data_IF_548186666523
#
_entry.id   IF_548186666523
#
_cell.length_a   1.000
_cell.length_b   1.000
_cell.length_c   1.000
_cell.angle_alpha   90.00
_cell.angle_beta   90.00
_cell.angle_gamma   90.00
#
_symmetry.space_group_name_H-M   'P 1'
#
loop_
_entity.id
_entity.type
_entity.pdbx_description
1 polymer ?
#
# COMPACT_ATOMS: atom_id res chain seq x y z
N UNK A 1 34.79 -12.26 8.48
CA UNK A 1 36.03 -11.44 8.09
C UNK A 1 35.81 -10.28 8.63
N UNK A 2 36.98 -9.25 9.02
CA UNK A 2 37.13 -8.43 9.42
C UNK A 2 36.87 -7.14 7.99
N UNK A 3 35.79 -6.06 8.30
CA UNK A 3 35.71 -4.95 6.97
C UNK A 3 36.04 -4.05 7.42
N UNK A 4 36.81 -3.29 7.01
CA UNK A 4 37.45 -1.96 7.30
C UNK A 4 36.56 -0.89 7.68
N UNK A 5 36.26 0.31 8.32
CA UNK A 5 35.85 0.85 8.77
C UNK A 5 36.21 2.34 7.84
N UNK A 6 35.66 3.63 7.74
CA UNK A 6 36.10 4.37 7.20
C UNK A 6 34.84 5.49 7.94
N UNK A 7 35.68 6.87 8.34
CA UNK A 7 34.11 7.89 8.61
C UNK A 7 33.41 8.12 7.40
N UNK A 8 32.15 8.36 8.16
CA UNK A 8 31.66 8.87 6.97
C UNK A 8 31.82 10.34 6.57
N UNK A 9 32.17 11.58 6.93
CA UNK A 9 33.33 12.98 6.68
C UNK A 9 33.91 12.54 5.35
N UNK A 10 34.94 11.10 5.11
CA UNK A 10 35.72 11.23 4.64
C UNK A 10 35.34 10.32 3.32
N UNK A 11 33.78 10.15 3.32
CA UNK A 11 33.40 9.65 2.35
C UNK A 11 32.22 10.05 1.54
N UNK A 12 32.04 11.56 2.20
CA UNK A 12 31.08 12.29 1.36
C UNK A 12 31.92 13.31 1.36
N UNK A 13 31.61 13.96 -0.22
CA UNK A 13 31.95 15.33 -0.69
C UNK A 13 31.53 16.38 0.12
N UNK A 14 30.35 16.21 0.91
CA UNK A 14 29.19 17.53 0.94
C UNK A 14 28.54 16.29 2.51
N UNK A 15 28.29 17.03 3.48
CA UNK A 15 27.50 16.61 4.44
C UNK A 15 26.71 18.07 4.98
N UNK A 16 26.02 18.54 4.87
CA UNK A 16 25.13 20.06 5.10
C UNK A 16 24.15 19.78 5.90
N UNK A 17 24.16 20.71 7.01
CA UNK A 17 22.94 20.93 7.74
C UNK A 17 22.05 21.70 7.06
N UNK A 18 20.71 21.13 7.21
CA UNK A 18 19.27 22.21 7.28
C UNK A 18 19.08 23.55 7.49
N UNK A 19 18.80 24.14 7.02
CA UNK A 19 18.50 25.69 7.45
C UNK A 19 17.51 25.44 8.97
N UNK A 20 17.67 26.17 9.99
CA UNK A 20 17.15 25.87 11.37
C UNK A 20 15.77 26.82 11.08
N UNK A 21 15.26 27.80 10.29
CA UNK A 21 14.43 28.73 10.15
C UNK A 21 13.11 27.81 9.71
N UNK A 22 12.27 28.60 9.59
CA UNK A 22 10.48 27.72 9.29
C UNK A 22 10.79 28.44 7.89
N UNK A 23 10.15 27.51 6.63
CA UNK A 23 9.83 27.46 5.42
C UNK A 23 8.39 28.31 5.20
N UNK A 24 8.57 29.67 4.47
CA UNK A 24 6.96 30.09 4.31
C UNK A 24 5.98 28.64 2.96
N UNK A 25 5.20 28.43 4.03
CA UNK A 25 4.38 27.20 3.48
C UNK A 25 3.55 28.11 2.46
N UNK A 26 3.34 27.36 1.43
CA UNK A 26 2.37 27.70 -0.13
C UNK A 26 1.66 26.33 -0.27
N UNK A 27 0.82 26.68 -1.03
CA UNK A 27 -0.07 24.99 -1.27
C UNK A 27 0.44 24.66 -2.67
N UNK A 28 0.93 25.46 -3.47
CA UNK A 28 2.06 25.15 -4.56
C UNK A 28 3.51 25.84 -4.69
N UNK A 29 4.50 25.19 -5.45
CA UNK A 29 5.83 25.71 -5.65
C UNK A 29 6.69 24.82 -5.80
N UNK A 30 8.26 24.94 -4.75
CA UNK A 30 8.87 24.28 -4.78
C UNK A 30 8.54 23.06 -3.56
N UNK A 31 9.05 21.98 -3.58
CA UNK A 31 9.06 21.11 -2.44
C UNK A 31 9.72 21.58 -1.21
N UNK A 32 9.25 20.83 -0.37
CA UNK A 32 10.20 21.17 0.70
C UNK A 32 10.14 19.59 1.70
N UNK A 33 11.51 18.67 1.50
CA UNK A 33 11.41 17.71 2.38
C UNK A 33 11.23 17.71 3.95
N UNK A 34 10.20 16.92 4.43
CA UNK A 34 10.51 16.95 6.04
C UNK A 34 10.58 15.68 6.45
N UNK A 35 10.76 15.21 7.67
CA UNK A 35 10.72 14.28 8.24
C UNK A 35 9.78 13.12 8.25
N UNK A 36 8.05 13.54 7.83
CA UNK A 36 7.14 12.52 7.86
C UNK A 36 7.45 12.28 6.42
N UNK A 37 8.50 12.71 5.14
CA UNK A 37 8.42 12.27 4.16
C UNK A 37 9.20 10.94 3.81
N UNK A 38 10.03 10.71 5.03
CA UNK A 38 11.03 10.08 5.11
C UNK A 38 10.91 8.71 6.16
N UNK A 39 10.75 7.99 5.36
CA UNK A 39 10.35 6.27 6.00
C UNK A 39 10.97 4.92 5.30
N UNK A 40 11.54 4.40 6.27
CA UNK A 40 12.02 2.89 5.77
C UNK A 40 12.94 2.76 4.34
N UNK A 41 13.98 3.94 4.15
CA UNK A 41 14.52 4.28 3.12
C UNK A 41 13.80 4.85 1.75
N UNK A 42 12.73 5.23 2.08
CA UNK A 42 12.08 5.67 1.04
C UNK A 42 11.16 6.73 1.43
N UNK A 43 11.20 7.94 0.12
CA UNK A 43 10.76 9.06 0.38
C UNK A 43 9.55 9.42 -0.74
N UNK A 44 8.43 9.55 0.57
CA UNK A 44 7.10 9.61 0.53
C UNK A 44 6.42 10.76 0.19
N UNK A 45 6.16 11.02 -1.45
CA UNK A 45 5.73 12.61 -1.59
C UNK A 45 4.22 12.19 -1.73
N UNK A 46 3.67 11.72 -1.58
CA UNK A 46 1.94 11.83 -1.54
C UNK A 46 1.18 12.75 -1.05
N UNK A 47 2.20 13.03 0.11
CA UNK A 47 1.65 14.63 0.85
C UNK A 47 2.27 15.14 0.89
N UNK A 48 3.20 15.96 -0.16
CA UNK A 48 4.48 16.91 -0.14
C UNK A 48 3.67 18.42 -0.03
N UNK A 49 5.00 19.13 1.03
CA UNK A 49 4.94 20.56 1.58
C UNK A 49 5.32 21.16 0.49
N UNK A 50 5.06 22.45 0.03
CA UNK A 50 6.09 23.70 -0.80
C UNK A 50 6.03 24.61 -0.25
N UNK A 51 7.04 25.35 -0.79
CA UNK A 51 7.36 27.07 -0.25
C UNK A 51 7.76 27.91 -1.69
N UNK A 52 7.74 29.00 -1.59
CA UNK A 52 7.89 30.06 -2.92
C UNK A 52 9.58 29.50 -3.46
N UNK A 53 9.31 30.65 -4.85
CA UNK A 53 11.08 30.23 -5.22
C UNK A 53 12.14 31.10 -4.15
N UNK A 54 11.69 32.05 -3.69
CA UNK A 54 12.74 32.97 -2.22
C UNK A 54 12.79 31.99 -1.38
N UNK A 55 11.90 31.28 -1.14
CA UNK A 55 12.09 30.29 0.40
C UNK A 55 12.88 29.36 -0.32
N UNK A 56 12.82 28.46 -1.43
CA UNK A 56 13.34 27.45 -1.90
C UNK A 56 14.73 28.21 -2.35
N UNK A 57 15.20 29.36 -3.11
CA UNK A 57 16.69 29.92 -3.24
C UNK A 57 17.25 30.04 -1.82
N UNK A 58 16.64 30.53 -0.91
CA UNK A 58 17.38 30.83 0.61
C UNK A 58 18.04 29.49 0.92
N UNK A 59 16.80 28.28 0.87
CA UNK A 59 17.59 27.35 1.45
C UNK A 59 18.62 26.25 1.16
N UNK A 60 18.56 26.33 -0.54
CA UNK A 60 19.63 26.02 -1.26
C UNK A 60 20.51 26.49 -1.17
N UNK A 61 21.13 27.67 -0.83
CA UNK A 61 22.18 28.71 -0.55
C UNK A 61 23.61 27.76 -0.52
N UNK A 62 23.54 26.64 0.48
CA UNK A 62 25.07 25.84 1.25
C UNK A 62 24.61 25.06 -0.20
N UNK A 63 23.87 23.96 -0.22
CA UNK A 63 23.55 22.96 -0.97
C UNK A 63 22.25 22.78 -1.84
N UNK A 64 22.11 22.63 -3.17
CA UNK A 64 21.19 22.19 -3.99
C UNK A 64 20.95 20.81 -4.00
N UNK A 65 20.34 20.13 -3.80
CA UNK A 65 20.34 18.67 -3.11
C UNK A 65 20.08 18.09 -5.03
N UNK A 66 20.34 17.14 -5.32
CA UNK A 66 20.84 16.43 -6.58
C UNK A 66 20.31 15.07 -6.49
N UNK A 67 20.17 14.53 -7.85
CA UNK A 67 20.26 12.50 -7.95
C UNK A 67 20.81 12.12 -6.99
N UNK A 68 20.63 11.08 -6.59
CA UNK A 68 21.07 10.36 -5.66
C UNK A 68 22.00 10.89 -4.17
N UNK A 69 21.83 12.01 -3.68
CA UNK A 69 22.26 12.90 -2.48
C UNK A 69 21.25 11.59 -1.60
N UNK A 70 21.73 11.84 -0.30
CA UNK A 70 21.07 11.00 0.65
C UNK A 70 20.44 12.30 1.81
N UNK A 71 19.17 12.36 2.18
CA UNK A 71 18.71 12.98 3.34
C UNK A 71 18.60 12.15 4.25
N UNK A 72 19.58 12.54 5.41
CA UNK A 72 19.26 11.98 7.45
C UNK A 72 18.31 12.59 7.60
N UNK A 73 17.87 12.11 8.77
CA UNK A 73 17.01 12.62 9.48
C UNK A 73 17.66 12.43 10.87
N UNK A 74 17.75 13.66 11.44
CA UNK A 74 18.26 14.42 12.93
C UNK A 74 17.65 13.47 14.16
N UNK A 75 16.17 14.33 14.26
CA UNK A 75 15.46 13.83 14.74
C UNK A 75 13.92 13.35 14.62
N UNK A 76 13.21 12.68 15.31
CA UNK A 76 11.64 12.57 15.04
C UNK A 76 11.31 11.89 14.02
N UNK A 77 11.79 10.28 13.34
CA UNK A 77 12.43 9.63 14.20
C UNK A 77 14.11 9.88 13.26
N UNK A 78 15.02 9.87 15.17
CA UNK A 78 16.62 9.90 14.25
C UNK A 78 17.09 8.59 13.45
N UNK A 79 18.23 9.12 12.29
CA UNK A 79 18.66 7.86 12.10
C UNK A 79 18.41 7.39 10.51
N UNK A 80 16.84 7.52 10.06
CA UNK A 80 16.18 7.21 8.67
C UNK A 80 16.86 8.35 7.53
N UNK A 81 16.91 7.27 6.34
CA UNK A 81 17.90 8.22 5.29
C UNK A 81 17.11 7.76 4.03
N UNK A 82 17.18 8.83 2.86
CA UNK A 82 16.38 8.46 1.46
C UNK A 82 17.27 8.88 0.62
N UNK A 83 16.78 8.61 -0.78
CA UNK A 83 17.63 8.81 -1.58
C UNK A 83 17.11 10.04 -2.30
N UNK A 84 17.55 11.00 -2.83
CA UNK A 84 16.77 11.87 -3.86
C UNK A 84 16.49 11.22 -5.14
N UNK A 85 15.20 10.96 -5.66
CA UNK A 85 14.77 10.43 -6.99
C UNK A 85 15.41 11.70 -8.00
N UNK A 86 15.54 10.99 -9.37
CA UNK A 86 14.88 12.16 -10.35
C UNK A 86 14.04 12.65 -10.68
N UNK A 87 14.67 13.65 -11.15
CA UNK A 87 12.84 14.41 -11.40
C UNK A 87 12.21 15.37 -10.72
N UNK A 88 13.13 15.64 -9.74
CA UNK A 88 12.71 16.15 -8.52
C UNK A 88 13.14 17.11 -8.06
N UNK A 89 13.07 18.73 -7.90
CA UNK A 89 13.41 19.79 -7.35
C UNK A 89 13.13 20.26 -6.00
N UNK A 90 13.67 19.49 -5.02
CA UNK A 90 13.31 19.93 -3.40
C UNK A 90 14.33 20.67 -2.92
N UNK A 91 14.09 20.92 -1.93
CA UNK A 91 14.91 21.60 -0.77
C UNK A 91 14.66 21.04 0.33
N UNK A 92 15.52 21.03 1.88
CA UNK A 92 15.62 20.28 3.06
C UNK A 92 14.60 21.18 3.78
N UNK A 93 13.74 20.98 4.93
CA UNK A 93 13.48 21.60 5.56
C UNK A 93 14.13 22.11 7.13
N UNK A 94 13.66 21.32 8.01
CA UNK A 94 14.19 21.38 9.47
C UNK A 94 14.99 19.72 9.80
N UNK A 95 15.60 19.62 10.60
CA UNK A 95 15.96 18.54 10.78
C UNK A 95 16.70 17.19 10.38
N UNK A 96 17.04 17.70 8.82
CA UNK A 96 17.51 17.13 8.05
C UNK A 96 19.15 17.24 7.81
N UNK A 97 20.12 16.43 7.21
CA UNK A 97 20.92 16.52 6.50
C UNK A 97 21.61 16.18 5.43
N UNK A 98 21.89 16.79 4.27
CA UNK A 98 21.98 16.47 2.56
C UNK A 98 23.58 15.89 2.78
N UNK A 99 23.27 14.60 2.72
CA UNK A 99 24.98 13.77 2.30
C UNK A 99 25.25 13.45 0.92
N UNK A 100 26.49 13.91 0.64
CA UNK A 100 26.29 13.68 -1.08
C UNK A 100 27.94 12.74 -0.82
N UNK A 101 27.78 11.49 -1.40
CA UNK A 101 28.93 10.42 -1.91
C UNK A 101 29.90 11.29 -2.85
N UNK A 102 30.99 10.97 -2.09
CA UNK A 102 32.15 11.08 -3.17
C UNK A 102 32.65 10.06 -4.05
N UNK A 103 33.62 9.87 -4.62
CA UNK A 103 34.04 9.37 -5.87
C UNK A 103 34.46 7.77 -5.61
N UNK A 104 34.87 7.91 -4.36
CA UNK A 104 35.13 6.18 -3.54
C UNK A 104 34.16 5.43 -3.12
N UNK A 105 32.90 5.92 -3.23
CA UNK A 105 31.64 5.15 -2.46
C UNK A 105 30.36 5.47 -3.54
N UNK A 106 29.87 4.29 -3.79
CA UNK A 106 28.39 3.98 -4.41
C UNK A 106 27.28 4.89 -3.55
N UNK A 107 26.82 5.98 -3.85
CA UNK A 107 25.86 6.38 -3.17
C UNK A 107 24.56 5.22 -2.80
N UNK A 108 24.43 4.74 -3.44
CA UNK A 108 23.50 3.13 -3.26
C UNK A 108 24.13 2.54 -1.89
N UNK A 109 25.55 2.26 -2.02
CA UNK A 109 25.96 1.60 -0.94
C UNK A 109 25.74 2.35 0.15
N UNK A 110 26.18 3.58 0.09
CA UNK A 110 26.81 4.35 1.34
C UNK A 110 25.04 4.78 2.12
N UNK A 111 23.78 4.90 1.15
CA UNK A 111 22.41 4.30 1.92
C UNK A 111 22.11 3.50 2.15
N UNK A 112 22.41 2.43 2.05
CA UNK A 112 22.44 0.89 2.53
C UNK A 112 22.85 0.81 3.94
N UNK A 113 24.59 0.73 3.82
CA UNK A 113 25.19 0.71 4.90
C UNK A 113 24.60 2.05 6.14
N UNK A 114 24.29 3.12 6.00
CA UNK A 114 23.29 3.76 6.87
C UNK A 114 22.60 3.47 7.07
N UNK A 115 21.56 2.65 6.56
CA UNK A 115 20.46 1.75 7.18
C UNK A 115 20.59 0.78 8.39
N UNK A 116 22.16 0.06 7.49
CA UNK A 116 22.31 -1.54 8.38
C UNK A 116 22.15 -1.36 10.04
N UNK A 117 21.73 -2.29 10.44
CA UNK A 117 21.66 -2.42 11.72
C UNK A 117 23.06 -2.31 13.04
N UNK A 118 24.58 -2.15 12.34
CA UNK A 118 25.84 -2.04 12.62
C UNK A 118 25.75 -0.19 12.74
N UNK A 119 25.23 0.58 11.41
CA UNK A 119 25.66 2.01 11.78
C UNK A 119 24.36 2.45 12.91
N UNK A 120 23.10 2.05 12.45
CA UNK A 120 22.03 2.49 13.30
C UNK A 120 22.50 2.03 14.51
N UNK A 121 22.84 1.30 15.20
CA UNK A 121 23.37 0.87 16.09
C UNK A 121 24.53 1.99 17.27
N UNK A 122 25.34 2.73 16.09
CA UNK A 122 25.83 3.68 16.31
C UNK A 122 25.17 4.94 16.40
N UNK A 123 24.20 5.06 15.64
CA UNK A 123 23.15 6.42 16.22
C UNK A 123 22.55 6.01 17.48
N UNK A 124 22.00 4.85 17.44
CA UNK A 124 20.87 4.67 18.83
C UNK A 124 22.06 4.93 20.40
N UNK A 125 23.04 4.69 20.14
CA UNK A 125 24.20 4.50 21.40
C UNK A 125 24.21 6.48 21.59
N UNK A 126 23.95 6.74 20.31
CA UNK A 126 24.56 8.94 20.92
C UNK A 126 23.29 9.59 21.41
N UNK A 127 21.89 8.30 21.95
CA UNK A 127 20.71 8.63 22.24
C UNK A 127 20.76 9.00 24.22
N UNK A 128 22.40 8.01 24.35
CA UNK A 128 22.45 8.07 25.84
C UNK A 128 22.79 8.80 26.82
N UNK A 129 22.91 10.53 26.06
CA UNK A 129 23.67 11.64 26.50
C UNK A 129 23.13 12.53 27.24
N UNK A 130 21.54 11.73 27.85
CA UNK A 130 20.82 12.71 28.96
C UNK A 130 20.08 14.04 28.36
N UNK A 131 19.93 14.27 26.96
CA UNK A 131 19.02 15.00 26.26
C UNK A 131 17.45 14.56 26.28
N UNK A 132 16.54 15.62 26.78
CA UNK A 132 14.86 15.70 26.55
C UNK A 132 14.56 15.21 25.84
N UNK A 133 15.38 15.37 24.45
CA UNK A 133 14.98 15.03 22.40
C UNK A 133 16.52 14.34 22.29
N UNK A 134 15.97 13.32 21.79
CA UNK A 134 17.16 12.47 20.93
C UNK A 134 17.47 13.07 19.73
N UNK A 135 18.62 13.50 19.26
CA UNK A 135 19.03 14.41 17.99
C UNK A 135 20.51 14.05 17.69
N UNK A 136 20.87 13.43 16.56
CA UNK A 136 21.82 13.47 15.86
C UNK A 136 22.93 15.11 16.01
N UNK A 137 23.99 15.15 16.34
CA UNK A 137 24.43 16.40 16.42
C UNK A 137 25.58 15.97 14.86
N UNK A 138 26.04 17.38 14.21
CA UNK A 138 26.79 17.07 13.04
C UNK A 138 28.05 16.19 12.58
N UNK A 139 29.15 16.58 14.06
CA UNK A 139 30.24 15.99 14.30
C UNK A 139 30.31 14.39 14.31
N UNK A 140 28.97 14.08 15.41
CA UNK A 140 28.59 12.95 15.62
C UNK A 140 28.40 12.14 14.54
N UNK A 141 27.37 13.05 12.99
CA UNK A 141 27.28 11.86 11.71
C UNK A 141 28.34 11.58 11.19
N UNK A 142 29.13 12.96 10.83
CA UNK A 142 30.64 12.90 10.44
C UNK A 142 31.13 11.28 11.03
N UNK A 143 31.51 11.29 12.07
CA UNK A 143 32.52 10.24 12.61
C UNK A 143 31.53 8.73 12.62
N UNK A 144 30.58 8.84 11.80
CA UNK A 144 29.41 7.37 12.32
C UNK A 144 30.40 6.57 11.12
N UNK A 145 31.04 5.49 11.81
CA UNK A 145 31.54 4.27 10.97
C UNK A 145 31.05 3.66 9.75
N UNK A 146 31.66 3.58 9.13
CA UNK A 146 30.87 2.83 7.52
C UNK A 146 31.55 1.67 7.49
N UNK A 147 30.96 0.56 7.25
CA UNK A 147 31.88 -0.78 7.17
C UNK A 147 32.25 -0.67 5.46
N UNK A 148 33.02 -0.77 5.21
CA UNK A 148 33.73 -1.10 3.99
C UNK A 148 33.89 -2.53 3.33
N UNK A 149 33.42 -2.99 2.23
CA UNK A 149 33.41 -4.24 2.02
C UNK A 149 34.03 -4.54 0.36
N UNK A 150 34.82 -3.50 -0.24
CA UNK A 150 36.04 -3.62 -1.01
C UNK A 150 34.74 -3.93 -2.32
N UNK A 151 35.39 -4.81 -3.22
CA UNK A 151 34.79 -5.04 -4.66
C UNK A 151 33.29 -5.41 -4.10
N UNK A 152 32.67 -5.83 -3.36
CA UNK A 152 31.22 -6.36 -2.86
C UNK A 152 30.58 -5.35 -2.72
N UNK A 153 30.66 -4.14 -2.59
CA UNK A 153 29.97 -3.12 -2.32
C UNK A 153 28.94 -2.70 -3.46
N UNK A 154 29.25 -2.63 -4.66
CA UNK A 154 28.46 -2.72 -5.80
C UNK A 154 27.47 -3.22 -6.20
N UNK A 155 28.06 -4.77 -5.47
CA UNK A 155 27.21 -5.82 -5.80
C UNK A 155 26.25 -6.13 -4.79
N UNK A 156 26.24 -5.49 -3.48
CA UNK A 156 25.29 -5.40 -1.98
C UNK A 156 24.13 -4.13 -2.51
N UNK A 157 24.78 -2.65 -3.05
CA UNK A 157 24.07 -2.17 -3.83
C UNK A 157 23.08 -2.41 -4.74
N UNK A 158 23.30 -3.14 -5.90
CA UNK A 158 22.51 -3.14 -6.96
C UNK A 158 21.54 -4.59 -5.92
N UNK A 159 21.69 -4.89 -5.70
CA UNK A 159 20.95 -6.29 -5.30
C UNK A 159 19.62 -5.76 -3.59
N UNK A 160 20.18 -5.02 -2.75
CA UNK A 160 19.63 -4.38 -2.09
C UNK A 160 18.59 -3.54 -3.01
N UNK A 161 19.07 -2.47 -3.61
CA UNK A 161 18.69 -1.87 -4.08
C UNK A 161 17.27 -2.38 -5.37
N UNK A 162 17.58 -3.75 -6.41
CA UNK A 162 16.29 -4.11 -6.76
C UNK A 162 15.39 -5.02 -6.01
N UNK A 163 15.82 -5.31 -4.97
CA UNK A 163 15.01 -5.96 -3.44
C UNK A 163 14.05 -5.47 -3.47
N UNK A 164 14.20 -4.09 -2.91
CA UNK A 164 13.51 -2.61 -2.61
C UNK A 164 12.76 -2.21 -3.37
N UNK A 165 13.12 -2.16 -4.90
CA UNK A 165 12.13 -1.44 -5.79
C UNK A 165 11.29 -2.85 -5.97
N UNK A 166 11.55 -4.06 -6.31
CA UNK A 166 10.56 -5.04 -6.43
C UNK A 166 9.32 -5.03 -5.24
N UNK A 167 9.54 -4.79 -4.55
CA UNK A 167 8.48 -4.95 -3.22
C UNK A 167 7.80 -3.60 -3.39
N UNK A 168 8.59 -2.46 -3.50
CA UNK A 168 7.92 -1.13 -3.90
C UNK A 168 6.75 -1.37 -5.20
N UNK A 169 7.37 -1.70 -6.43
CA UNK A 169 6.54 -2.28 -7.86
C UNK A 169 5.36 -2.94 -7.12
N UNK A 170 5.46 -4.06 -6.27
CA UNK A 170 4.85 -4.52 -6.02
C UNK A 170 3.28 -4.19 -5.29
N UNK A 171 3.91 -3.33 -4.48
CA UNK A 171 2.43 -2.34 -3.79
C UNK A 171 1.54 -1.78 -4.37
N UNK A 172 2.82 -0.97 -5.47
CA UNK A 172 1.70 -0.63 -6.61
C UNK A 172 1.00 -0.89 -7.44
N UNK A 173 1.16 -2.69 -8.03
CA UNK A 173 0.47 -3.24 -8.58
C UNK A 173 -0.88 -3.68 -7.70
N UNK A 174 -0.70 -3.87 -6.42
CA UNK A 174 -1.42 -4.32 -5.82
C UNK A 174 -2.38 -2.80 -4.98
N UNK A 175 -1.92 -2.01 -5.20
CA UNK A 175 -2.66 -0.74 -5.10
C UNK A 175 -3.97 -0.29 -6.17
N UNK A 176 -3.32 -1.00 -7.10
CA UNK A 176 -4.00 -0.98 -8.52
C UNK A 176 -5.16 -2.16 -8.56
N UNK A 177 -4.58 -3.04 -8.08
CA UNK A 177 -5.82 -4.08 -8.04
C UNK A 177 -6.97 -3.89 -7.39
N UNK A 178 -6.66 -3.59 -6.15
CA UNK A 178 -8.14 -3.06 -5.28
C UNK A 178 -8.17 -1.79 -6.09
N UNK A 179 -8.02 -0.64 -6.47
CA UNK A 179 -8.70 -0.02 -7.24
C UNK A 179 -9.11 -0.70 -8.50
N UNK A 180 -8.84 -1.68 -9.28
CA UNK A 180 -10.12 -1.98 -10.24
C UNK A 180 -10.97 -3.07 -9.90
N UNK A 181 -10.76 -3.78 -8.40
CA UNK A 181 -12.14 -4.09 -7.94
C UNK A 181 -13.34 -2.90 -7.50
N UNK A 182 -12.92 -2.10 -6.78
CA UNK A 182 -13.46 -0.97 -6.66
C UNK A 182 -13.91 0.12 -8.12
N UNK A 183 -13.71 0.07 -9.03
CA UNK A 183 -13.83 0.24 -10.11
C UNK A 183 -15.48 -0.56 -10.32
N UNK A 184 -15.20 -1.64 -10.48
CA UNK A 184 -15.78 -2.67 -11.20
C UNK A 184 -16.84 -2.20 -10.41
N UNK A 185 -16.90 -2.46 -9.02
CA UNK A 185 -17.72 -1.93 -7.91
C UNK A 185 -18.47 -1.17 -8.28
N UNK A 186 -18.01 -0.26 -8.43
CA UNK A 186 -18.38 1.23 -9.09
C UNK A 186 -19.20 1.73 -10.01
N UNK A 187 -19.20 1.02 -11.07
CA UNK A 187 -19.89 0.77 -12.41
C UNK A 187 -21.04 -0.01 -12.10
N UNK A 188 -20.75 -1.27 -11.99
CA UNK A 188 -21.80 -2.63 -11.61
C UNK A 188 -22.74 -1.83 -10.56
N UNK A 189 -22.66 -1.43 -9.47
CA UNK A 189 -23.27 -1.38 -8.20
C UNK A 189 -23.71 0.05 -7.54
N UNK A 190 -23.09 1.46 -8.31
CA UNK A 190 -23.16 2.54 -7.94
C UNK A 190 -23.31 3.27 -9.12
N UNK A 191 -22.73 3.66 -9.99
CA UNK A 191 -22.99 4.23 -11.18
C UNK A 191 -24.07 3.23 -12.35
N UNK A 192 -24.04 2.15 -12.15
CA UNK A 192 -25.02 1.13 -12.82
C UNK A 192 -24.67 0.99 -14.30
N UNK A 193 -23.39 1.46 -14.78
CA UNK A 193 -23.41 1.61 -16.20
C UNK A 193 -23.45 0.47 -17.05
N UNK A 194 -23.63 -0.94 -16.76
CA UNK A 194 -24.72 -2.11 -17.46
C UNK A 194 -26.03 -2.03 -17.86
N UNK A 195 -26.90 -1.14 -16.92
CA UNK A 195 -28.15 -0.93 -16.72
C UNK A 195 -28.84 0.18 -17.88
N UNK A 196 -27.71 1.36 -17.49
CA UNK A 196 -28.08 2.58 -18.27
C UNK A 196 -27.35 2.31 -19.72
N UNK A 197 -26.69 1.77 -19.88
CA UNK A 197 -26.09 1.23 -21.78
C UNK A 197 -26.83 0.93 -22.03
N UNK A 198 -27.44 -0.22 -21.53
CA UNK A 198 -28.86 -0.97 -21.69
C UNK A 198 -30.46 0.14 -22.45
N UNK A 199 -30.25 0.86 -22.04
CA UNK A 199 -32.03 1.52 -21.87
C UNK A 199 -31.06 2.49 -22.64
N UNK A 200 -30.44 3.26 -22.82
CA UNK A 200 -29.78 4.24 -24.05
C UNK A 200 -30.01 3.21 -25.71
N UNK A 201 -29.18 2.41 -25.65
CA UNK A 201 -29.75 1.86 -26.97
C UNK A 201 -31.20 1.37 -27.21
N UNK A 202 -32.01 1.46 -25.88
CA UNK A 202 -33.09 0.59 -26.35
C UNK A 202 -34.06 1.81 -26.63
N UNK A 203 -33.58 3.22 -26.11
CA UNK A 203 -34.53 4.16 -26.15
C UNK A 203 -34.07 4.76 -27.86
N UNK A 204 -32.68 4.43 -28.01
CA UNK A 204 -32.71 4.64 -29.82
C UNK A 204 -33.04 3.97 -30.63
N UNK A 205 -34.12 2.81 -30.31
CA UNK A 205 -35.10 1.71 -30.83
C UNK A 205 -33.35 0.73 -31.28
N UNK A 206 -32.70 0.52 -30.87
CA UNK A 206 -32.14 -0.91 -31.17
C UNK A 206 -32.66 -2.21 -30.27
N UNK A 207 -32.40 -3.33 -31.09
CA UNK A 207 -32.60 -4.86 -29.99
C UNK A 207 -32.38 -5.20 -28.81
N UNK A 208 -32.63 -6.01 -28.47
CA UNK A 208 -32.40 -6.36 -27.21
C UNK A 208 -30.70 -6.67 -27.22
N UNK A 209 -30.68 -8.12 -28.45
CA UNK A 209 -29.41 -8.07 -28.59
C UNK A 209 -27.97 -6.59 -28.55
N UNK A 210 -28.53 -5.52 -29.34
CA UNK A 210 -28.06 -4.36 -29.46
C UNK A 210 -27.35 -4.01 -27.19
N UNK A 211 -28.55 -4.00 -26.77
CA UNK A 211 -28.65 -3.63 -25.68
C UNK A 211 -27.93 -4.58 -24.60
N UNK A 212 -27.75 -5.95 -25.21
CA UNK A 212 -26.75 -7.23 -24.34
C UNK A 212 -25.64 -6.54 -24.40
N UNK A 213 -25.16 -6.57 -25.83
CA UNK A 213 -23.64 -5.97 -26.35
C UNK A 213 -23.24 -4.73 -25.75
N UNK A 214 -24.30 -3.70 -25.43
CA UNK A 214 -23.89 -2.48 -24.88
C UNK A 214 -23.63 -2.76 -23.48
N UNK A 215 -24.16 -3.26 -22.51
CA UNK A 215 -23.71 -3.72 -21.54
C UNK A 215 -22.68 -4.89 -21.39
N UNK A 216 -22.13 -5.42 -22.01
CA UNK A 216 -21.02 -6.38 -22.64
C UNK A 216 -20.07 -5.45 -22.41
N UNK A 217 -20.02 -4.89 -23.38
CA UNK A 217 -18.56 -3.68 -23.37
C UNK A 217 -18.85 -2.21 -22.22
N UNK A 218 -19.56 -2.31 -21.21
CA UNK A 218 -19.72 -1.56 -19.88
C UNK A 218 -18.90 -2.33 -19.19
N UNK A 219 -19.70 -3.93 -19.00
CA UNK A 219 -18.82 -4.76 -17.72
C UNK A 219 -17.48 -4.84 -18.64
N UNK A 220 -16.62 -5.18 -19.37
CA UNK A 220 -15.45 -5.98 -19.92
C UNK A 220 -14.44 -4.59 -20.06
N UNK A 221 -15.29 -3.57 -20.53
CA UNK A 221 -14.11 -2.24 -20.90
C UNK A 221 -13.52 -2.49 -22.64
N UNK A 222 -14.30 -3.60 -23.30
CA UNK A 222 -14.01 -3.98 -24.50
C UNK A 222 -15.03 -2.82 -25.50
N UNK A 223 -14.61 -2.62 -26.33
CA UNK A 223 -15.65 -2.46 -27.57
C UNK A 223 -15.63 -3.23 -28.41
N UNK A 224 -17.09 -2.96 -29.41
CA UNK A 224 -17.46 -3.85 -29.76
C UNK A 224 -16.77 -4.93 -30.97
N UNK A 225 -15.43 -4.36 -31.56
CA UNK A 225 -14.65 -4.89 -32.99
C UNK A 225 -14.29 -5.59 -31.57
N UNK A 226 -13.24 -5.12 -30.51
CA UNK A 226 -12.19 -6.25 -29.30
C UNK A 226 -13.54 -7.36 -29.04
N UNK A 227 -14.70 -7.32 -28.76
CA UNK A 227 -15.58 -8.20 -28.43
C UNK A 227 -15.66 -9.42 -29.70
N UNK A 228 -15.81 -8.82 -30.87
CA UNK A 228 -16.08 -9.95 -31.94
C UNK A 228 -14.94 -10.87 -31.99
N UNK A 229 -13.74 -10.24 -31.49
CA UNK A 229 -12.43 -10.91 -31.55
C UNK A 229 -12.13 -11.91 -30.45
N UNK A 230 -12.87 -11.18 -29.37
CA UNK A 230 -12.81 -12.27 -28.01
C UNK A 230 -13.86 -13.59 -28.16
N UNK A 231 -15.25 -12.88 -28.66
CA UNK A 231 -15.84 -13.93 -28.74
C UNK A 231 -14.89 -15.51 -30.21
N UNK A 232 -14.07 -14.91 -30.87
CA UNK A 232 -12.90 -16.10 -31.43
C UNK A 232 -12.43 -16.46 -31.43
N UNK A 233 -11.58 -15.93 -29.89
CA UNK A 233 -10.54 -16.49 -29.20
C UNK A 233 -10.71 -17.14 -27.85
N UNK A 234 -11.69 -16.77 -27.23
CA UNK A 234 -12.53 -17.04 -26.01
C UNK A 234 -13.97 -17.11 -25.67
N UNK A 235 -14.31 -17.91 -26.33
CA UNK A 235 -15.82 -18.31 -26.73
C UNK A 235 -16.46 -18.69 -25.29
N UNK A 236 -15.79 -18.84 -24.56
CA UNK A 236 -16.37 -20.09 -23.12
C UNK A 236 -16.64 -18.28 -22.57
N UNK A 237 -15.46 -17.47 -22.11
CA UNK A 237 -15.18 -16.61 -21.36
C UNK A 237 -16.25 -15.42 -22.18
N UNK A 238 -16.66 -15.08 -23.17
CA UNK A 238 -17.47 -15.04 -24.20
C UNK A 238 -18.76 -14.50 -23.84
N UNK A 239 -19.37 -16.05 -23.61
CA UNK A 239 -20.70 -16.65 -23.31
C UNK A 239 -21.02 -16.26 -21.74
N UNK A 240 -19.85 -16.54 -21.06
CA UNK A 240 -19.72 -15.85 -19.32
C UNK A 240 -20.12 -14.37 -19.42
N UNK A 241 -19.46 -13.40 -19.90
CA UNK A 241 -19.55 -11.99 -20.01
C UNK A 241 -21.06 -11.51 -20.61
N UNK A 242 -21.75 -12.61 -21.93
CA UNK A 242 -23.12 -12.04 -22.31
C UNK A 242 -24.07 -12.79 -21.30
N UNK A 243 -23.58 -13.99 -20.29
CA UNK A 243 -24.57 -13.82 -19.52
C UNK A 243 -24.83 -13.08 -18.11
N UNK A 244 -23.35 -12.68 -17.89
CA UNK A 244 -23.79 -11.65 -16.70
C UNK A 244 -24.13 -10.64 -17.52
N UNK A 245 -24.16 -9.82 -18.64
CA UNK A 245 -24.84 -8.65 -19.24
C UNK A 245 -26.24 -8.89 -19.02
N UNK A 246 -26.48 -10.30 -19.50
CA UNK A 246 -27.82 -10.23 -19.10
C UNK A 246 -29.06 -10.61 -18.27
N UNK A 247 -27.94 -10.62 -16.79
CA UNK A 247 -28.52 -10.45 -15.66
C UNK A 247 -29.27 -9.12 -15.49
N UNK A 248 -28.49 -8.21 -16.01
CA UNK A 248 -28.62 -6.32 -15.13
C UNK A 248 -30.03 -6.37 -16.17
N UNK A 249 -30.53 -5.90 -15.29
CA UNK A 249 -32.46 -4.92 -15.46
C UNK A 249 -31.94 -3.97 -17.03
N UNK A 250 -32.79 -3.55 -17.49
CA UNK A 250 -32.85 -2.41 -18.71
C UNK A 250 -33.72 -1.05 -18.38
N UNK A 251 -33.83 -0.94 -17.01
CA UNK A 251 -35.03 0.34 -16.68
C UNK A 251 -34.42 0.59 -15.13
N UNK A 252 -34.70 1.58 -15.05
CA UNK A 252 -34.22 2.45 -13.78
C UNK A 252 -35.56 2.74 -13.15
N UNK A 253 -35.76 2.32 -12.03
CA UNK A 253 -37.22 3.36 -10.63
C UNK A 253 -35.95 4.03 -9.43
N UNK A 254 -37.48 4.99 -9.44
CA UNK A 254 -36.88 5.96 -7.72
C UNK A 254 -36.83 4.87 -6.88
N UNK A 255 -36.20 5.85 -6.31
CA UNK A 255 -35.68 5.29 -4.75
C UNK A 255 -35.42 6.42 -3.62
N UNK A 256 -35.21 5.86 -2.73
CA UNK A 256 -35.01 6.91 -1.21
C UNK A 256 -33.22 7.48 -1.40
N UNK A 257 -33.03 6.77 -2.11
CA UNK A 257 -31.42 7.10 -2.53
C UNK A 257 -30.89 7.29 -4.01
N UNK A 258 -31.87 7.51 -4.52
CA UNK A 258 -31.74 8.16 -6.36
C UNK A 258 -32.39 7.39 -7.37
N UNK A 259 -31.94 7.26 -8.33
CA UNK A 259 -32.74 6.61 -9.17
C UNK A 259 -31.19 5.06 -8.94
N UNK A 260 -32.43 4.05 -8.74
CA UNK A 260 -31.84 2.40 -9.17
C UNK A 260 -32.36 1.60 -9.91
N UNK A 261 -31.43 0.51 -10.34
CA UNK A 261 -32.35 -0.91 -11.46
C UNK A 261 -33.21 -1.07 -10.93
N UNK A 262 -34.39 -1.38 -12.12
CA UNK A 262 -35.95 -2.15 -11.50
C UNK A 262 -35.48 -3.56 -10.84
N UNK A 263 -36.31 -3.86 -9.48
CA UNK A 263 -36.26 -4.99 -9.03
C UNK A 263 -35.24 -4.94 -7.77
N UNK A 264 -34.37 -3.91 -7.73
CA UNK A 264 -33.55 -3.61 -6.69
C UNK A 264 -34.15 -2.45 -5.67
N UNK A 265 -33.61 -2.71 -4.51
CA UNK A 265 -34.41 -2.10 -3.26
C UNK A 265 -33.24 -1.56 -2.35
N UNK A 266 -33.57 -0.30 -1.08
CA UNK A 266 -32.63 -0.25 -0.16
C UNK A 266 -33.07 -1.24 0.95
N UNK A 267 -31.98 -0.57 2.11
CA UNK A 267 -31.44 -1.81 3.12
C UNK A 267 -30.80 -1.22 3.81
N UNK A 268 -30.76 -1.20 5.11
CA UNK A 268 -30.03 -1.54 5.91
C UNK A 268 -28.72 -2.12 6.39
N UNK A 269 -27.73 -1.65 6.80
CA UNK A 269 -26.64 -2.49 6.44
C UNK A 269 -26.52 -3.50 7.80
N UNK A 270 -27.24 -3.24 8.78
CA UNK A 270 -27.36 -4.46 9.67
C UNK A 270 -27.85 -5.66 9.01
N UNK A 271 -28.82 -5.54 8.22
CA UNK A 271 -29.19 -6.83 7.40
C UNK A 271 -28.43 -7.25 6.39
N UNK A 272 -27.43 -6.78 6.27
CA UNK A 272 -26.60 -7.41 5.09
C UNK A 272 -25.49 -7.95 5.77
N UNK A 273 -25.33 -7.93 6.93
CA UNK A 273 -23.94 -8.06 7.37
C UNK A 273 -23.90 -9.33 8.56
N UNK A 274 -22.88 -10.14 9.07
CA UNK A 274 -23.09 -10.32 10.15
C UNK A 274 -21.83 -10.29 10.63
N UNK A 275 -21.57 -9.94 12.12
CA UNK A 275 -20.44 -9.70 13.28
C UNK A 275 -19.71 -10.81 13.85
N UNK A 276 -19.02 -11.63 13.66
CA UNK A 276 -18.42 -12.08 14.01
C UNK A 276 -18.09 -11.98 15.72
N UNK A 277 -18.39 -13.11 16.21
CA UNK A 277 -17.67 -13.30 18.14
C UNK A 277 -16.29 -13.01 17.79
N UNK A 278 -15.48 -11.58 18.39
CA UNK A 278 -14.55 -11.57 18.79
C UNK A 278 -14.28 -12.38 20.25
N UNK A 279 -13.26 -13.60 20.45
CA UNK A 279 -13.08 -14.25 21.59
C UNK A 279 -12.26 -12.91 22.55
N UNK A 280 -11.54 -13.33 21.85
CA UNK A 280 -9.57 -12.70 22.81
C UNK A 280 -9.20 -11.73 21.21
N UNK A 281 -8.32 -10.76 21.39
CA UNK A 281 -7.62 -10.19 20.62
C UNK A 281 -6.33 -10.63 20.73
N UNK A 282 -5.38 -10.70 19.90
CA UNK A 282 -4.31 -11.07 19.66
C UNK A 282 -3.72 -10.38 20.87
N UNK A 283 -2.18 -10.61 21.70
CA UNK A 283 -1.83 -9.98 22.83
C UNK A 283 -0.58 -9.17 21.62
N UNK A 284 -0.42 -8.13 22.27
CA UNK A 284 0.52 -7.07 21.50
C UNK A 284 2.58 -7.54 21.79
N UNK A 285 2.36 -8.15 22.20
CA UNK A 285 3.52 -8.81 22.86
C UNK A 285 4.39 -10.18 22.30
N UNK A 286 3.26 -10.96 21.84
CA UNK A 286 3.36 -12.11 20.90
C UNK A 286 3.44 -11.71 19.63
N UNK A 287 3.31 -10.60 18.80
CA UNK A 287 3.27 -9.81 17.33
C UNK A 287 4.98 -9.54 17.11
N UNK A 288 4.53 -10.87 16.19
CA UNK A 288 5.99 -10.93 15.63
C UNK A 288 6.51 -10.10 14.01
N UNK A 289 7.25 -9.49 13.50
CA UNK A 289 7.87 -9.03 12.28
C UNK A 289 7.25 -10.34 11.25
N UNK A 290 7.75 -11.24 11.31
CA UNK A 290 7.61 -12.39 10.11
C UNK A 290 6.50 -13.40 10.38
N UNK A 291 5.74 -14.19 10.19
CA UNK A 291 4.48 -15.22 10.67
C UNK A 291 3.56 -15.53 9.14
N UNK A 292 3.21 -16.78 9.94
CA UNK A 292 2.11 -17.13 8.57
C UNK A 292 1.02 -16.66 8.58
N UNK A 293 0.38 -16.04 10.01
CA UNK A 293 -1.13 -15.14 9.71
C UNK A 293 -0.80 -13.64 10.32
N UNK A 294 -1.09 -12.72 9.71
CA UNK A 294 -1.23 -11.49 10.18
C UNK A 294 -2.20 -10.41 11.21
N UNK A 295 -1.83 -10.09 11.98
CA UNK A 295 -2.69 -9.86 12.95
C UNK A 295 -3.49 -8.21 12.42
N UNK A 296 -4.50 -8.06 12.27
CA UNK A 296 -5.40 -7.08 12.37
C UNK A 296 -5.27 -5.73 12.68
N UNK A 297 -4.87 -4.46 12.48
CA UNK A 297 -5.49 -3.64 13.34
C UNK A 297 -6.14 -2.24 12.46
N UNK A 298 -6.91 -1.44 13.32
CA UNK A 298 -7.81 -0.17 12.63
C UNK A 298 -7.06 1.18 12.95
N UNK A 299 -5.69 1.08 12.51
CA UNK A 299 -4.38 1.81 12.42
C UNK A 299 -4.36 2.88 11.22
N UNK A 300 -3.20 3.68 10.73
CA UNK A 300 -2.75 3.82 9.29
C UNK A 300 -1.95 2.52 9.14
N UNK A 301 -1.48 2.10 9.87
CA UNK A 301 -0.87 0.59 9.49
C UNK A 301 -1.78 -0.45 9.96
N UNK A 302 -2.30 -0.74 9.05
CA UNK A 302 -3.76 -2.55 8.81
C UNK A 302 -2.84 -3.54 9.39
N UNK A 303 -1.61 -3.62 8.94
CA UNK A 303 -0.71 -4.72 9.22
C UNK A 303 0.13 -4.69 10.61
N UNK A 304 0.04 -5.11 11.62
CA UNK A 304 0.77 -4.87 13.18
C UNK A 304 1.76 -5.62 13.12
N UNK A 305 1.49 -6.85 12.40
CA UNK A 305 2.84 -7.81 12.63
C UNK A 305 1.88 -9.68 12.19
N UNK A 306 2.70 -10.36 12.89
CA UNK A 306 2.03 -11.87 12.39
C UNK A 306 2.62 -12.32 13.64
N UNK A 307 1.84 -13.57 13.39
CA UNK A 307 1.80 -14.89 14.63
C UNK A 307 1.91 -16.40 13.29
N UNK A 308 2.76 -17.37 14.66
CA UNK A 308 2.49 -18.70 13.89
C UNK A 308 1.49 -19.53 14.00
N UNK A 309 0.58 -18.83 15.57
CA UNK A 309 -0.36 -19.86 16.25
C UNK A 309 -1.65 -19.60 14.94
N UNK A 310 -2.64 -20.94 15.45
CA UNK A 310 -3.91 -21.14 15.04
C UNK A 310 -4.62 -19.57 15.16
N UNK A 311 -5.06 -19.62 14.01
CA UNK A 311 -6.18 -18.07 13.58
C UNK A 311 -7.31 -17.93 14.31
N UNK A 312 -7.68 -16.97 14.80
CA UNK A 312 -8.99 -16.69 14.94
C UNK A 312 -10.10 -16.69 14.23
N UNK A 313 -9.63 -16.62 13.11
CA UNK A 313 -9.96 -16.30 11.60
C UNK A 313 -9.98 -16.46 10.49
N UNK A 314 -10.51 -18.05 10.29
CA UNK A 314 -10.07 -18.90 8.88
C UNK A 314 -10.62 -17.47 7.43
N UNK A 315 -10.07 -16.79 7.38
CA UNK A 315 -10.56 -16.42 5.93
C UNK A 315 -9.87 -16.76 4.92
N UNK A 316 -10.56 -16.80 3.27
CA UNK A 316 -10.41 -17.61 2.49
C UNK A 316 -10.16 -16.35 0.91
N UNK A 317 -9.55 -16.64 -0.12
CA UNK A 317 -9.70 -16.09 -1.51
C UNK A 317 -11.87 -16.39 -1.14
N UNK A 318 -11.96 -17.69 -1.38
CA UNK A 318 -13.51 -18.42 -1.54
C UNK A 318 -14.97 -17.94 -0.12
N UNK A 319 -14.05 -17.42 0.96
CA UNK A 319 -14.84 -16.95 1.86
C UNK A 319 -14.10 -16.03 2.79
N UNK A 320 -13.83 -14.68 2.16
CA UNK A 320 -13.36 -13.55 2.67
C UNK A 320 -13.74 -12.93 3.96
N UNK A 321 -13.32 -12.19 4.76
CA UNK A 321 -13.86 -11.34 5.78
C UNK A 321 -13.11 -10.17 5.97
N UNK A 322 -13.91 -8.90 6.41
CA UNK A 322 -13.31 -7.83 6.16
C UNK A 322 -13.52 -7.40 7.89
N UNK A 323 -12.07 -6.57 8.61
CA UNK A 323 -12.22 -5.58 9.27
C UNK A 323 -12.97 -4.00 8.82
N UNK A 324 -13.26 -3.70 10.51
CA UNK A 324 -14.22 -2.40 10.26
C UNK A 324 -13.38 -1.81 11.96
N UNK A 325 -12.50 -0.87 11.63
CA UNK A 325 -12.18 -0.20 13.17
C UNK A 325 -13.51 0.40 13.20
N UNK A 326 -13.77 0.44 14.79
CA UNK A 326 -14.82 1.20 15.72
C UNK A 326 -14.49 2.59 15.97
N UNK A 327 -13.33 2.70 15.41
CA UNK A 327 -12.49 4.08 16.39
C UNK A 327 -12.31 5.36 15.10
N UNK A 328 -11.80 4.35 14.05
CA UNK A 328 -11.39 5.19 12.73
C UNK A 328 -12.21 5.18 11.63
N UNK A 329 -13.11 4.08 11.08
CA UNK A 329 -13.61 3.51 10.21
C UNK A 329 -12.83 3.08 9.18
N UNK A 330 -11.79 2.45 9.65
CA UNK A 330 -10.66 1.93 8.70
C UNK A 330 -11.80 0.63 8.13
N UNK A 331 -11.62 -0.17 7.39
CA UNK A 331 -11.92 -0.89 6.55
C UNK A 331 -10.86 -1.60 5.47
N UNK A 332 -10.44 -2.94 6.04
CA UNK A 332 -9.58 -3.71 5.01
C UNK A 332 -10.03 -5.02 5.04
N UNK A 333 -9.79 -5.47 3.55
CA UNK A 333 -10.73 -7.00 3.49
C UNK A 333 -9.04 -7.57 3.72
N UNK A 334 -9.31 -9.10 4.33
CA UNK A 334 -8.49 -9.96 4.70
C UNK A 334 -9.31 -11.50 3.71
N UNK A 335 -8.25 -12.04 2.58
CA UNK A 335 -8.67 -13.49 2.18
C UNK A 335 -7.86 -14.46 2.51
N UNK A 336 -6.80 -14.63 3.54
CA UNK A 336 -5.71 -15.01 4.45
C UNK A 336 -6.35 -15.57 5.52
N UNK A 337 -6.12 -16.39 6.66
CA UNK A 337 -6.28 -16.25 7.99
C UNK A 337 -5.63 -15.82 9.12
N UNK A 338 -6.00 -14.64 9.56
CA UNK A 338 -6.05 -13.71 10.33
C UNK A 338 -6.32 -13.59 12.02
N UNK A 339 -5.84 -12.82 12.74
CA UNK A 339 -6.07 -12.53 14.11
C UNK A 339 -6.16 -10.45 14.10
N UNK A 340 -6.62 -10.26 15.08
CA UNK A 340 -7.05 -9.10 15.35
C UNK A 340 -6.48 -7.97 16.45
N UNK A 341 -6.60 -6.95 16.10
CA UNK A 341 -6.22 -6.12 17.51
C UNK A 341 -6.90 -5.53 18.00
N UNK A 342 -7.09 -4.76 19.32
CA UNK A 342 -8.52 -4.09 20.09
C UNK A 342 -9.09 -3.14 18.93
N UNK A 343 -10.56 -2.90 19.42
CA UNK A 343 -11.41 -2.33 19.00
C UNK A 343 -11.60 -2.63 17.71
N UNK A 344 -11.30 -3.62 16.97
CA UNK A 344 -11.20 -4.12 15.51
C UNK A 344 -12.74 -4.90 15.15
N UNK A 345 -13.46 -4.46 14.78
CA UNK A 345 -14.34 -5.45 14.08
C UNK A 345 -14.76 -6.69 12.98
N UNK A 346 -15.00 -7.72 13.44
CA UNK A 346 -14.94 -8.42 12.13
C UNK A 346 -16.17 -9.15 11.83
N UNK A 347 -16.39 -8.64 10.02
CA UNK A 347 -17.73 -8.49 9.32
C UNK A 347 -17.32 -9.57 8.38
N UNK A 348 -18.82 -10.38 7.92
CA UNK A 348 -18.84 -10.66 6.75
C UNK A 348 -20.31 -10.29 6.25
N UNK A 349 -20.41 -10.44 4.96
CA UNK A 349 -21.71 -10.81 4.33
C UNK A 349 -22.51 -11.41 4.80
N UNK A 350 -24.18 -11.44 5.09
CA UNK A 350 -25.12 -12.31 5.34
C UNK A 350 -26.17 -11.58 3.94
N UNK A 351 -26.13 -13.17 3.42
CA UNK A 351 -27.25 -13.14 2.34
C UNK A 351 -26.66 -13.16 1.13
N UNK A 352 -25.68 -12.04 1.00
CA UNK A 352 -24.93 -11.63 0.05
C UNK A 352 -23.23 -12.05 0.31
N UNK A 353 -22.38 -12.13 -1.23
CA UNK A 353 -20.64 -12.39 -0.99
C UNK A 353 -20.35 -11.34 -0.44
N UNK A 354 -19.44 -11.66 0.28
CA UNK A 354 -18.51 -11.02 1.40
C UNK A 354 -17.73 -9.84 0.39
N UNK A 355 -17.39 -10.18 -1.15
CA UNK A 355 -16.57 -9.18 -1.52
C UNK A 355 -17.19 -7.79 -1.83
N UNK A 356 -18.57 -7.96 -2.38
CA UNK A 356 -19.60 -7.15 -2.80
C UNK A 356 -20.37 -6.28 -1.37
N UNK A 357 -20.55 -7.15 -0.48
CA UNK A 357 -20.83 -6.53 0.74
C UNK A 357 -19.55 -4.97 1.36
N UNK A 358 -18.41 -5.99 1.23
CA UNK A 358 -17.36 -5.04 1.64
C UNK A 358 -17.51 -3.94 0.92
N UNK A 359 -17.55 -3.63 -0.46
CA UNK A 359 -17.48 -2.41 -1.29
C UNK A 359 -18.69 -1.66 -1.03
N UNK A 360 -19.87 -2.43 -0.83
CA UNK A 360 -20.92 -1.67 -0.25
C UNK A 360 -20.85 -0.88 0.33
N UNK A 361 -20.26 -1.14 1.41
CA UNK A 361 -19.84 -0.30 2.85
C UNK A 361 -18.91 0.16 2.81
N UNK A 362 -17.05 0.16 1.97
CA UNK A 362 -16.24 0.89 2.24
C UNK A 362 -16.68 2.43 1.53
N UNK A 363 -16.12 2.59 2.79
CA UNK A 363 -15.96 4.52 2.43
C UNK A 363 -17.97 4.65 3.20
N UNK A 364 -18.57 4.62 3.12
CA UNK A 364 -20.36 4.91 3.77
C UNK A 364 -20.03 5.22 4.96
N UNK A 365 -18.94 5.00 6.29
CA UNK A 365 -18.90 5.60 7.39
C UNK A 365 -17.54 6.28 7.11
N UNK A 366 -17.65 7.78 7.95
CA UNK A 366 -16.43 8.70 7.58
C UNK A 366 -16.10 8.66 9.39
N UNK A 367 -14.86 8.82 9.42
CA UNK A 367 -14.87 9.38 10.78
C UNK A 367 -15.60 10.81 10.99
N UNK A 368 -15.72 11.02 12.37
CA UNK A 368 -16.27 12.12 12.48
C UNK A 368 -15.46 12.88 13.78
N UNK A 369 -15.77 12.11 14.97
CA UNK A 369 -15.02 12.11 16.10
C UNK A 369 -14.42 11.14 16.92
N UNK A 370 -13.34 11.13 17.60
CA UNK A 370 -12.78 9.71 18.26
C UNK A 370 -14.56 9.32 19.46
N UNK A 371 -15.04 8.33 19.22
CA UNK A 371 -15.82 7.90 19.03
C UNK A 371 -15.99 6.57 18.80
N UNK A 372 -17.11 5.67 19.11
CA UNK A 372 -17.53 4.15 18.50
C UNK A 372 -18.41 4.66 17.25
N UNK A 373 -18.10 4.24 15.95
CA UNK A 373 -19.43 4.54 14.67
C UNK A 373 -20.11 3.03 14.36
N UNK A 374 -20.10 1.78 14.85
CA UNK A 374 -20.30 0.82 14.96
C UNK A 374 -22.41 0.89 14.66
N UNK A 375 -22.53 1.65 15.75
CA UNK A 375 -24.01 1.86 15.47
C UNK A 375 -24.67 3.06 14.68
N UNK A 376 -23.92 3.89 14.36
CA UNK A 376 -23.99 4.84 12.73
C UNK A 376 -23.55 4.16 11.51
N UNK A 377 -22.65 2.61 11.50
CA UNK A 377 -22.63 1.85 10.04
C UNK A 377 -24.03 1.54 9.76
N UNK A 378 -24.69 0.81 10.92
CA UNK A 378 -25.97 -0.31 11.35
C UNK A 378 -27.14 0.10 10.48
N UNK A 379 -27.16 1.40 10.76
CA UNK A 379 -28.28 1.81 10.06
C UNK A 379 -28.25 3.20 9.26
N UNK A 380 -26.97 3.01 8.41
CA UNK A 380 -26.67 3.50 6.95
C UNK A 380 -27.78 2.33 6.02
N UNK A 381 -28.00 3.47 5.29
CA UNK A 381 -28.86 2.77 3.99
C UNK A 381 -27.83 2.36 2.61
N UNK A 382 -27.98 1.14 2.01
CA UNK A 382 -27.60 1.07 0.72
C UNK A 382 -28.13 0.21 0.03
N UNK A 383 -28.01 0.49 -1.26
CA UNK A 383 -28.92 -0.60 -2.48
C UNK A 383 -28.38 -1.94 -2.80
N UNK A 384 -29.58 -2.68 -2.71
CA UNK A 384 -29.02 -4.11 -2.61
C UNK A 384 -29.62 -4.67 -3.67
N UNK A 385 -28.99 -5.25 -4.74
CA UNK A 385 -29.59 -5.92 -6.04
C UNK A 385 -30.61 -6.85 -5.71
N UNK A 386 -31.87 -7.48 -6.39
CA UNK A 386 -33.24 -8.64 -6.30
C UNK A 386 -32.23 -9.79 -6.02
N UNK A 387 -33.44 -10.35 -5.73
CA UNK A 387 -32.87 -11.71 -4.77
C UNK A 387 -32.61 -12.61 -5.58
N UNK A 388 -32.80 -12.49 -6.95
CA UNK A 388 -33.00 -13.91 -7.97
C UNK A 388 -31.19 -13.33 -9.24
N UNK A 389 -31.41 -12.43 -9.94
CA UNK A 389 -30.62 -11.76 -10.82
C UNK A 389 -29.38 -11.25 -10.15
N UNK A 390 -29.77 -10.10 -9.16
CA UNK A 390 -29.17 -9.21 -8.48
C UNK A 390 -28.13 -10.51 -7.62
N UNK A 391 -28.64 -11.17 -7.08
CA UNK A 391 -27.57 -11.89 -5.86
C UNK A 391 -26.61 -13.02 -7.14
N UNK A 392 -27.09 -13.32 -8.19
CA UNK A 392 -26.17 -14.19 -8.98
C UNK A 392 -24.90 -13.04 -9.32
N UNK A 393 -25.29 -12.07 -9.58
CA UNK A 393 -24.41 -10.44 -10.03
C UNK A 393 -23.49 -10.87 -9.45
N UNK A 394 -24.09 -10.19 -7.50
CA UNK A 394 -22.99 -10.39 -6.62
C UNK A 394 -21.50 -12.05 -6.92
N UNK A 395 -22.23 -12.87 -6.97
CA UNK A 395 -21.28 -13.68 -7.12
C UNK A 395 -20.60 -13.70 -8.12
N UNK A 396 -21.16 -13.13 -9.83
CA UNK A 396 -19.54 -13.20 -10.80
C UNK A 396 -18.80 -11.98 -10.14
N UNK A 397 -19.28 -10.75 -9.60
CA UNK A 397 -18.42 -9.96 -8.90
C UNK A 397 -17.49 -10.43 -8.31
N UNK A 398 -17.73 -11.42 -7.19
CA UNK A 398 -16.82 -12.12 -6.09
C UNK A 398 -16.05 -12.69 -7.08
N UNK A 399 -16.20 -13.51 -8.16
CA UNK A 399 -15.37 -14.40 -9.17
C UNK A 399 -14.21 -13.22 -9.64
N UNK A 400 -14.72 -12.15 -9.97
CA UNK A 400 -14.14 -11.65 -10.71
C UNK A 400 -12.68 -10.81 -9.64
N UNK A 401 -13.43 -10.50 -8.19
CA UNK A 401 -12.52 -10.19 -7.20
C UNK A 401 -11.87 -11.18 -6.78
N UNK A 402 -11.80 -12.68 -6.70
CA UNK A 402 -11.02 -13.63 -6.21
C UNK A 402 -10.04 -13.58 -7.35
N UNK A 403 -10.03 -13.56 -8.09
CA UNK A 403 -8.88 -13.76 -8.92
C UNK A 403 -7.76 -12.43 -8.90
N UNK A 404 -8.38 -10.85 -9.09
CA UNK A 404 -7.61 -9.13 -8.27
C UNK A 404 -7.02 -9.63 -7.06
N UNK A 405 -7.75 -10.22 -6.11
CA UNK A 405 -7.26 -10.42 -4.48
C UNK A 405 -6.43 -11.53 -4.57
N UNK A 406 -6.20 -12.72 -5.23
CA UNK A 406 -5.58 -13.61 -5.39
C UNK A 406 -3.99 -13.21 -6.26
N UNK A 407 -3.93 -12.54 -6.88
CA UNK A 407 -2.66 -11.57 -7.20
C UNK A 407 -2.08 -11.00 -6.03
N UNK A 408 -2.87 -10.59 -5.48
CA UNK A 408 -2.62 -9.05 -4.60
C UNK A 408 -1.76 -10.37 -3.12
N UNK A 409 -2.46 -11.11 -2.51
CA UNK A 409 -2.07 -11.77 -2.02
C UNK A 409 -0.94 -12.65 -2.48
N UNK A 410 -0.63 -12.97 -3.62
CA UNK A 410 1.06 -13.55 -3.93
C UNK A 410 2.07 -12.26 -4.08
N UNK A 411 1.72 -11.42 -4.25
CA UNK A 411 2.75 -9.92 -4.41
C UNK A 411 2.91 -9.68 -2.78
N UNK A 412 1.62 -9.79 -1.87
CA UNK A 412 2.11 -9.70 -0.46
C UNK A 412 2.71 -10.46 -0.03
N UNK A 413 2.69 -11.69 -0.50
CA UNK A 413 3.71 -12.59 0.12
C UNK A 413 5.16 -12.75 -0.29
N UNK A 414 4.91 -12.44 -1.70
CA UNK A 414 6.58 -12.07 -2.32
C UNK A 414 7.03 -10.91 -1.87
N UNK A 415 6.60 -9.92 -1.60
CA UNK A 415 7.02 -9.03 -0.82
C UNK A 415 7.56 -9.29 0.60
N UNK A 416 6.69 -9.82 1.79
CA UNK A 416 7.57 -10.47 3.04
C UNK A 416 8.69 -11.16 2.91
N UNK A 417 8.63 -12.09 1.85
CA UNK A 417 9.93 -12.61 1.51
C UNK A 417 11.12 -11.38 0.86
N UNK A 418 10.77 -10.68 0.00
CA UNK A 418 11.87 -9.92 -0.52
C UNK A 418 12.39 -8.97 1.41
N UNK A 419 11.48 -8.92 1.61
CA UNK A 419 11.93 -8.24 3.39
C UNK A 419 12.36 -8.82 3.98
N UNK A 420 12.00 -10.27 4.06
CA UNK A 420 13.31 -10.56 5.06
C UNK A 420 14.45 -11.06 4.37
N UNK A 421 14.83 -11.13 3.37
CA UNK A 421 15.72 -11.41 2.55
C UNK A 421 16.78 -10.27 2.75
N UNK A 422 16.31 -8.87 2.58
CA UNK A 422 16.89 -7.61 2.73
C UNK A 422 17.44 -7.51 4.04
N UNK A 423 16.38 -7.82 5.00
CA UNK A 423 16.67 -7.43 6.20
C UNK A 423 17.90 -8.47 7.29
N UNK A 424 17.88 -9.87 6.39
CA UNK A 424 18.54 -10.54 6.84
C UNK A 424 20.33 -10.88 5.98
N UNK A 425 19.82 -10.30 4.98
CA UNK A 425 21.11 -10.45 3.84
C UNK A 425 22.34 -9.49 4.30
N UNK A 426 21.78 -8.30 4.48
CA UNK A 426 22.47 -6.94 4.64
C UNK A 426 23.78 -6.90 5.90
N UNK A 427 22.71 -7.35 7.17
CA UNK A 427 23.50 -7.33 8.74
C UNK A 427 24.47 -9.07 8.46
N UNK A 428 24.45 -9.86 7.81
CA UNK A 428 25.02 -11.03 7.51
C UNK A 428 26.42 -11.06 6.71
N UNK A 429 25.94 -10.04 5.56
CA UNK A 429 27.36 -9.94 4.90
C UNK A 429 28.31 -9.25 5.49
N UNK A 430 27.81 -7.90 6.18
CA UNK A 430 28.30 -6.97 7.12
C UNK A 430 28.89 -7.38 8.61
N UNK A 431 28.62 -8.60 9.01
CA UNK A 431 29.14 -9.46 9.89
C UNK A 431 30.04 -10.62 9.51
N UNK A 432 30.12 -10.75 8.05
CA UNK A 432 30.83 -11.82 7.50
C UNK A 432 30.48 -12.75 7.96
N UNK A 433 29.39 -13.77 8.39
CA UNK A 433 28.39 -14.96 8.36
C UNK A 433 28.51 -15.72 7.32
N UNK A 434 27.78 -14.64 6.22
CA UNK A 434 27.49 -15.38 4.87
C UNK A 434 28.86 -15.49 3.80
N UNK A 435 29.52 -15.88 3.05
CA UNK A 435 30.42 -15.23 2.13
C UNK A 435 29.68 -14.87 0.80
N UNK A 436 30.30 -14.37 -0.25
CA UNK A 436 29.20 -13.18 -1.03
C UNK A 436 28.72 -14.83 -1.98
N UNK A 437 29.31 -15.62 -2.47
CA UNK A 437 28.79 -17.07 -3.00
C UNK A 437 27.32 -17.17 -2.87
N UNK A 438 27.24 -17.48 -1.02
CA UNK A 438 26.27 -17.85 -0.46
C UNK A 438 25.15 -17.35 -1.08
N UNK A 439 25.23 -15.76 -0.24
CA UNK A 439 24.78 -14.44 -0.48
C UNK A 439 23.78 -14.67 -1.82
N UNK A 440 24.75 -14.19 -2.73
CA UNK A 440 24.09 -14.73 -4.34
C UNK A 440 23.57 -16.07 -5.16
N UNK A 441 23.91 -17.20 -4.10
CA UNK A 441 22.50 -18.50 -4.04
C UNK A 441 21.36 -18.01 -3.58
N UNK A 442 21.37 -17.94 -2.46
CA UNK A 442 20.31 -16.94 -1.91
C UNK A 442 19.33 -15.95 -2.56
N UNK A 443 19.66 -14.90 -3.24
CA UNK A 443 19.01 -14.33 -3.63
C UNK A 443 18.79 -14.87 -4.92
N UNK A 444 19.54 -16.18 -5.85
CA UNK A 444 19.09 -16.69 -7.16
C UNK A 444 17.60 -17.37 -6.84
N UNK A 445 17.76 -18.18 -5.43
CA UNK A 445 16.72 -19.14 -5.35
C UNK A 445 15.25 -18.29 -5.29
N UNK A 446 15.38 -16.97 -4.88
CA UNK A 446 14.08 -16.33 -4.73
C UNK A 446 13.73 -15.29 -6.48
N UNK A 447 14.64 -14.81 -6.58
CA UNK A 447 14.16 -14.67 -8.26
C UNK A 447 13.49 -15.64 -9.10
N UNK A 448 13.35 -17.27 -8.21
CA UNK A 448 12.82 -17.98 -9.41
C UNK A 448 11.71 -18.26 -9.37
N UNK A 449 10.89 -17.77 -7.75
CA UNK A 449 9.83 -18.10 -7.06
C UNK A 449 8.84 -17.05 -7.40
#
# INVERSE_FOLDING_TARGET
>A
MSFKEQRLEDLCELVIDCPHSTPKWTDKGFIVLRNQNIRNGVLDLSAPSFTDEDGYKSRIKRAKPRVNDIVFTREAPMGEVCLIPEGIDCCLGQRQVLLRANSEIDPYYLFWALQSPYVQHQISWNEGTGTTVSNVRIPVLKDLKIPRLGEHESWIAKTMTSLALKSQINEKINQTLEQMAQALFKSWFVDFEPVKTKMAVLEEGGSQEDATLAAMTAISGKDADALAVFEREHPEQYAELKATAELFPSAMQESELGEIPEGWRTENVENIINRLKVKNTFPADCIKQFGQHPVLEQGAKIYQGHHDEEPSFNASLQSPMFIFGDHTCVMHLSTVPFDISKNTLVLKGKGFNTYWTFFALKGKQKFQEYKRHWSDLKVKQVVIPDENNGLLLTKYFAVKCEGLFGLLEQNRKQNLILQNIRDTLLPKLLSGEIPLPEAEQAVSEVENV
#
